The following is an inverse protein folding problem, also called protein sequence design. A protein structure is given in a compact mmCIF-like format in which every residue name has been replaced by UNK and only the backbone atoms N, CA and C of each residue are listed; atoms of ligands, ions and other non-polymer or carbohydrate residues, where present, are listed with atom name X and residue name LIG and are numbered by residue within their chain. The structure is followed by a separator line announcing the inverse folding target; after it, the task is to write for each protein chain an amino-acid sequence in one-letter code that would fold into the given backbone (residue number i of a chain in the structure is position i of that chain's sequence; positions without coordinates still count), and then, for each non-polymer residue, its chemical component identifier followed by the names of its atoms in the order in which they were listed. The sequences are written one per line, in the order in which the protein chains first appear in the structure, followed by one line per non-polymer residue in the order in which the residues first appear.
data_IF_351093932791
#
_entry.id   IF_351093932791
#
_cell.length_a   1.000
_cell.length_b   1.000
_cell.length_c   1.000
_cell.angle_alpha   90.00
_cell.angle_beta   90.00
_cell.angle_gamma   90.00
#
_symmetry.space_group_name_H-M   'P 1'
#
loop_
_entity.id
_entity.type
_entity.pdbx_description
1 polymer ?
#
# COMPACT_ATOMS: atom_id res chain seq x y z
N UNK A 1 2.88 -27.90 0.88
CA UNK A 1 3.48 -28.50 1.92
C UNK A 1 4.13 -27.52 2.61
N UNK A 2 5.01 -26.49 2.57
CA UNK A 2 6.00 -26.44 3.51
C UNK A 2 5.50 -24.59 4.17
N UNK A 3 4.37 -23.93 3.38
CA UNK A 3 4.02 -22.68 3.76
C UNK A 3 3.03 -23.03 4.94
N UNK A 4 3.43 -22.80 6.21
CA UNK A 4 2.81 -22.03 7.49
C UNK A 4 1.86 -21.00 7.81
N UNK A 5 1.78 -20.50 6.95
CA UNK A 5 0.65 -18.78 6.63
C UNK A 5 -0.76 -19.76 6.27
N UNK A 6 -1.50 -18.83 6.66
CA UNK A 6 -3.01 -18.54 5.87
C UNK A 6 -2.62 -18.69 4.42
N UNK A 7 -1.53 -18.46 4.08
CA UNK A 7 -1.60 -18.15 2.33
C UNK A 7 -1.28 -19.30 1.73
N UNK A 8 -1.16 -20.65 2.67
CA UNK A 8 -0.71 -21.80 2.05
C UNK A 8 -2.08 -22.17 1.57
N UNK A 9 -3.50 -21.62 1.78
CA UNK A 9 -4.47 -22.00 0.92
C UNK A 9 -4.84 -21.77 0.14
N UNK A 10 -4.11 -20.42 -0.70
CA UNK A 10 -3.65 -19.76 -1.59
C UNK A 10 -2.62 -19.75 -2.77
N UNK A 11 -2.10 -20.96 -2.44
CA UNK A 11 -1.53 -21.45 -2.71
C UNK A 11 0.16 -20.64 -2.96
N UNK A 12 0.50 -19.51 -1.96
CA UNK A 12 0.98 -18.33 -1.74
C UNK A 12 0.75 -17.48 -2.24
N UNK A 13 -0.18 -17.22 -3.23
CA UNK A 13 -0.90 -16.14 -3.54
C UNK A 13 -1.00 -14.98 -2.59
N UNK A 14 -1.00 -13.49 -2.27
CA UNK A 14 -1.75 -12.54 -1.85
C UNK A 14 -2.50 -11.63 -3.12
N UNK A 15 -3.44 -11.54 -2.79
CA UNK A 15 -4.21 -10.57 -3.49
C UNK A 15 -3.90 -8.91 -4.08
N UNK A 16 -4.25 -7.98 -4.61
CA UNK A 16 -3.99 -7.15 -4.33
C UNK A 16 -3.62 -6.38 -3.53
N UNK A 17 -2.70 -6.10 -2.81
CA UNK A 17 -2.84 -5.26 -0.86
C UNK A 17 -1.93 -3.95 -1.46
N UNK A 18 -2.21 -3.28 -0.67
CA UNK A 18 -1.34 -1.65 -0.34
C UNK A 18 -0.37 -2.62 0.54
N UNK A 19 1.09 -1.34 -0.06
CA UNK A 19 2.19 -2.25 0.16
C UNK A 19 2.58 -1.66 1.72
N UNK A 20 1.66 -1.05 2.26
CA UNK A 20 1.63 -0.53 3.95
C UNK A 20 0.93 -1.77 4.26
N UNK A 21 0.17 -2.57 3.86
CA UNK A 21 -0.53 -3.31 4.96
C UNK A 21 0.57 -4.90 5.39
N UNK A 22 1.78 -4.97 4.55
CA UNK A 22 2.53 -6.08 4.63
C UNK A 22 3.60 -4.98 5.83
N UNK A 23 4.45 -6.14 6.87
CA UNK A 23 5.73 -5.60 7.49
C UNK A 23 6.76 -4.99 6.82
N UNK A 24 6.92 -3.83 7.03
CA UNK A 24 7.89 -2.82 6.73
C UNK A 24 8.82 -3.33 5.68
N UNK A 25 9.47 -4.17 6.44
CA UNK A 25 10.92 -4.93 5.75
C UNK A 25 10.52 -5.73 4.80
N UNK A 26 9.33 -6.13 4.64
CA UNK A 26 8.65 -7.18 3.63
C UNK A 26 8.06 -6.65 2.37
N UNK A 27 7.57 -4.82 2.85
CA UNK A 27 7.13 -3.80 1.86
C UNK A 27 8.35 -3.48 1.00
N UNK A 28 9.57 -3.27 1.56
CA UNK A 28 10.81 -1.99 0.77
C UNK A 28 11.20 -3.56 -0.07
N UNK A 29 11.32 -4.73 0.56
CA UNK A 29 11.87 -5.70 -0.56
C UNK A 29 10.94 -5.74 -1.64
N UNK A 30 9.78 -5.95 -1.63
CA UNK A 30 8.62 -6.38 -3.02
C UNK A 30 9.00 -4.68 -3.74
N UNK A 31 8.96 -3.80 -2.81
CA UNK A 31 9.60 -2.22 -3.44
C UNK A 31 10.65 -2.53 -4.51
N UNK A 32 11.30 -2.94 -4.24
CA UNK A 32 12.53 -3.05 -5.07
C UNK A 32 12.99 -4.27 -6.03
N UNK A 33 12.43 -4.92 -5.99
CA UNK A 33 11.96 -5.79 -6.90
C UNK A 33 11.42 -6.09 -8.22
N UNK A 34 11.57 -6.68 -9.12
CA UNK A 34 11.15 -6.84 -10.59
C UNK A 34 10.01 -8.01 -10.00
N UNK A 35 8.92 -7.72 -11.09
CA UNK A 35 7.85 -8.57 -11.35
C UNK A 35 8.50 -10.00 -11.51
N UNK A 36 8.22 -11.04 -11.03
CA UNK A 36 9.11 -12.48 -11.11
C UNK A 36 9.89 -12.92 -10.55
N UNK A 37 10.56 -11.99 -10.15
CA UNK A 37 12.12 -11.76 -8.86
C UNK A 37 12.01 -12.63 -7.47
N UNK A 38 11.99 -13.65 -7.61
CA UNK A 38 12.25 -14.63 -6.05
C UNK A 38 13.63 -13.90 -5.48
N UNK A 39 12.77 -13.63 -3.87
CA UNK A 39 14.22 -13.36 -3.23
C UNK A 39 14.17 -14.97 -2.56
N UNK A 40 15.57 -14.81 -1.79
CA UNK A 40 16.16 -16.39 -1.32
C UNK A 40 15.61 -16.31 0.06
N UNK A 41 15.62 -17.45 0.76
CA UNK A 41 15.04 -17.42 2.18
C UNK A 41 15.16 -16.47 2.66
N UNK A 42 14.82 -15.76 3.56
CA UNK A 42 15.37 -14.02 4.34
C UNK A 42 14.53 -14.45 5.68
N UNK A 43 15.14 -14.20 6.46
CA UNK A 43 14.27 -14.50 8.08
C UNK A 43 14.06 -12.83 8.32
N UNK A 44 12.46 -12.80 8.80
CA UNK A 44 12.00 -11.85 9.26
C UNK A 44 11.12 -12.07 10.86
N UNK A 45 12.17 -11.59 11.97
CA UNK A 45 11.68 -12.08 12.93
C UNK A 45 12.13 -13.51 12.94
N UNK A 46 10.70 -14.32 13.67
CA UNK A 46 11.15 -15.41 13.67
C UNK A 46 10.34 -16.66 12.73
N UNK A 47 10.03 -15.98 11.87
CA UNK A 47 9.74 -16.45 10.31
C UNK A 47 10.88 -16.60 9.27
N UNK A 48 11.03 -17.80 8.79
CA UNK A 48 11.78 -17.68 7.66
C UNK A 48 10.66 -17.42 5.84
N UNK A 49 10.95 -16.49 5.43
CA UNK A 49 10.14 -16.24 4.26
C UNK A 49 10.74 -16.37 3.01
N UNK A 50 10.26 -17.01 1.80
CA UNK A 50 10.61 -16.69 0.12
C UNK A 50 9.38 -16.34 -0.40
N UNK A 51 10.06 -14.76 -1.26
CA UNK A 51 8.68 -14.24 -1.33
C UNK A 51 9.12 -13.93 -2.94
N UNK A 52 8.01 -14.15 -3.67
CA UNK A 52 8.26 -13.35 -5.30
C UNK A 52 7.09 -12.26 -5.45
N UNK A 53 7.63 -11.05 -6.28
CA UNK A 53 6.37 -10.20 -6.61
C UNK A 53 5.70 -10.38 -7.47
N UNK A 54 4.61 -10.78 -7.68
CA UNK A 54 3.99 -11.19 -9.14
C UNK A 54 3.48 -9.86 -9.90
N UNK A 55 2.43 -8.88 -9.35
CA UNK A 55 2.64 -7.74 -10.13
C UNK A 55 2.64 -6.61 -8.99
N UNK A 56 3.11 -5.67 -9.57
CA UNK A 56 3.25 -4.75 -9.25
C UNK A 56 2.21 -3.30 -9.72
N UNK A 57 1.34 -2.53 -9.27
CA UNK A 57 0.40 -1.58 -9.12
C UNK A 57 1.02 -0.42 -8.90
N UNK A 58 1.83 0.74 -9.78
CA UNK A 58 1.93 2.23 -9.33
C UNK A 58 1.01 2.93 -8.94
N UNK A 59 1.08 3.92 -8.01
CA UNK A 59 0.25 4.99 -7.60
C UNK A 59 0.42 5.70 -8.98
N UNK A 60 -1.03 5.83 -9.74
CA UNK A 60 -1.22 6.84 -11.25
C UNK A 60 -1.78 8.05 -10.62
N UNK A 61 -1.43 9.00 -10.85
CA UNK A 61 -1.99 10.76 -11.31
C UNK A 61 -3.31 10.62 -12.63
N UNK A 62 -3.68 9.73 -12.80
CA UNK A 62 -4.79 10.13 -14.11
C UNK A 62 -6.13 10.41 -13.97
N UNK A 63 -6.66 11.02 -14.58
CA UNK A 63 -7.66 12.32 -14.57
C UNK A 63 -9.19 11.80 -13.69
N UNK A 64 -8.93 10.60 -13.00
CA UNK A 64 -9.89 10.05 -12.56
C UNK A 64 -9.44 10.43 -11.06
N UNK A 65 -8.01 10.16 -10.86
CA UNK A 65 -7.49 10.37 -9.41
C UNK A 65 -7.13 11.90 -9.05
N UNK A 66 -6.93 12.42 -10.21
CA UNK A 66 -6.65 13.73 -9.94
C UNK A 66 -7.98 14.67 -9.91
N UNK A 67 -8.90 13.99 -10.32
CA UNK A 67 -10.52 15.27 -9.75
C UNK A 67 -10.77 14.77 -8.87
N UNK A 68 -10.67 13.20 -8.17
CA UNK A 68 -10.96 13.01 -6.51
C UNK A 68 -9.75 13.73 -6.09
N UNK A 69 -8.81 13.85 -5.80
CA UNK A 69 -8.04 14.78 -5.38
C UNK A 69 -8.28 16.09 -5.34
N UNK A 70 -8.58 17.07 -6.57
CA UNK A 70 -8.94 18.21 -6.23
C UNK A 70 -9.94 18.24 -5.49
N UNK A 71 -11.40 17.28 -5.28
CA UNK A 71 -12.04 17.58 -4.78
C UNK A 71 -11.74 17.28 -3.25
N UNK A 72 -10.94 16.60 -2.98
CA UNK A 72 -10.57 16.53 -1.27
C UNK A 72 -9.76 17.73 -1.03
N UNK A 73 -8.99 17.93 -1.80
CA UNK A 73 -8.51 19.26 -1.40
C UNK A 73 -9.16 20.52 -1.47
N UNK A 74 -9.87 20.95 -2.52
CA UNK A 74 -11.33 21.97 -2.16
C UNK A 74 -11.89 21.85 -1.03
N UNK A 75 -12.71 20.66 -0.65
CA UNK A 75 -13.32 20.37 0.68
C UNK A 75 -12.68 20.90 2.23
N UNK A 76 -11.28 20.22 1.93
CA UNK A 76 -10.63 20.35 3.08
C UNK A 76 -10.05 22.09 3.48
N UNK A 77 -9.93 22.45 2.24
CA UNK A 77 -9.81 24.32 1.79
C UNK A 77 -11.09 24.75 2.39
N UNK A 78 -12.20 24.21 1.88
CA UNK A 78 -13.28 25.34 1.70
C UNK A 78 -13.86 24.92 3.92
N UNK A 79 -13.58 24.22 4.66
CA UNK A 79 -13.68 23.84 5.81
C UNK A 79 -12.54 24.39 6.27
N UNK A 80 -11.86 24.45 5.93
CA UNK A 80 -10.63 25.65 6.37
C UNK A 80 -10.95 26.86 6.71
N UNK A 81 -11.68 27.43 5.63
CA UNK A 81 -12.16 29.04 5.39
C UNK A 81 -13.17 29.31 6.25
N UNK A 82 -14.13 28.32 6.01
CA UNK A 82 -15.29 28.34 7.10
C UNK A 82 -15.28 28.56 8.24
N UNK A 83 -14.56 27.54 8.94
CA UNK A 83 -13.82 27.41 10.03
C UNK A 83 -13.30 29.21 11.12
N UNK A 84 -12.15 29.58 9.94
CA UNK A 84 -11.59 30.92 9.74
C UNK A 84 -12.57 31.69 10.40
N UNK A 85 -13.61 31.73 9.44
CA UNK A 85 -14.62 32.89 9.18
C UNK A 85 -15.64 33.35 10.70
N UNK A 86 -15.88 31.55 11.00
CA UNK A 86 -16.46 31.55 11.80
C UNK A 86 -16.02 31.55 13.26
N UNK A 87 -14.65 31.43 13.76
CA UNK A 87 -13.98 31.75 14.39
C UNK A 87 -13.47 33.67 15.09
N UNK A 88 -13.90 34.44 13.86
CA UNK A 88 -13.79 35.90 13.49
C UNK A 88 -14.89 36.20 14.16
N UNK A 89 -16.10 35.52 14.04
CA UNK A 89 -17.42 36.31 14.46
C UNK A 89 -17.94 35.97 15.84
N UNK A 90 -16.96 35.12 16.87
CA UNK A 90 -16.99 34.85 18.15
C UNK A 90 -15.89 35.97 18.68
#
# INVERSE_FOLDING_TARGET
EYSQGPEAQTGGLIGPVELSVPHPALAQMLRLSQPGQLFPPTRLGEWLLIVRLEKFMPAQLDDSMRQRLLNECFSTWLSEQLNQQLAALD
#
